data_IF_547615340783
#
_entry.id   IF_547615340783
#
_cell.length_a   1.000
_cell.length_b   1.000
_cell.length_c   1.000
_cell.angle_alpha   90.00
_cell.angle_beta   90.00
_cell.angle_gamma   90.00
#
_symmetry.space_group_name_H-M   'P 1'
#
loop_
_entity.id
_entity.type
_entity.pdbx_description
1 polymer ?
#
# COMPACT_ATOMS: atom_id res chain seq x y z
N UNK A 1 50.32 11.17 4.05
CA UNK A 1 49.69 10.20 3.37
C UNK A 1 48.64 10.16 3.26
N UNK A 2 48.03 9.93 1.79
CA UNK A 2 46.44 10.26 1.59
C UNK A 2 46.64 8.62 1.91
N UNK A 3 45.55 8.34 2.68
CA UNK A 3 44.60 6.95 3.00
C UNK A 3 44.05 7.29 1.51
N UNK A 4 44.11 5.77 0.71
CA UNK A 4 43.62 5.72 0.02
C UNK A 4 42.81 4.51 0.35
N UNK A 5 41.22 5.17 0.72
CA UNK A 5 40.48 4.25 1.07
C UNK A 5 39.78 3.14 -0.18
N UNK A 6 39.73 1.99 -0.34
CA UNK A 6 39.71 1.27 -1.24
C UNK A 6 38.40 0.90 -1.37
N UNK A 7 37.73 0.99 -2.69
CA UNK A 7 36.60 1.36 -3.19
C UNK A 7 35.53 0.09 -3.29
N UNK A 8 34.62 -0.09 -2.64
CA UNK A 8 33.65 -1.26 -2.63
C UNK A 8 33.78 -1.96 -3.85
N UNK A 9 34.44 -3.29 -4.16
CA UNK A 9 34.67 -3.78 -5.48
C UNK A 9 33.24 -4.19 -6.08
N UNK A 10 32.23 -4.76 -5.54
CA UNK A 10 31.21 -4.92 -6.26
C UNK A 10 30.52 -4.93 -5.16
N UNK A 11 28.92 -3.92 -6.00
CA UNK A 11 27.69 -3.38 -5.35
C UNK A 11 27.06 -4.87 -4.60
N UNK A 12 26.25 -4.26 -3.35
CA UNK A 12 25.54 -4.85 -2.77
C UNK A 12 24.62 -5.73 -3.16
N UNK A 13 24.12 -5.93 -4.49
CA UNK A 13 23.48 -7.00 -4.86
C UNK A 13 24.43 -7.72 -5.73
N UNK A 14 25.73 -7.90 -6.06
CA UNK A 14 26.76 -9.02 -6.17
C UNK A 14 27.04 -8.67 -7.73
N UNK A 15 26.91 -7.22 -8.28
CA UNK A 15 27.43 -6.93 -9.19
C UNK A 15 28.43 -6.57 -9.56
N UNK A 16 29.35 -6.86 -10.24
CA UNK A 16 31.38 -6.31 -10.26
C UNK A 16 30.76 -4.58 -10.97
N UNK A 17 30.61 -4.50 -11.81
CA UNK A 17 30.31 -3.20 -12.44
C UNK A 17 29.52 -1.86 -11.52
N UNK A 18 30.45 -1.06 -10.62
CA UNK A 18 29.94 -0.35 -10.10
C UNK A 18 29.55 1.65 -10.71
N UNK A 19 28.78 2.06 -10.68
CA UNK A 19 28.55 3.63 -11.49
C UNK A 19 29.20 4.45 -10.15
N UNK A 20 28.14 4.46 -9.13
CA UNK A 20 28.89 5.46 -8.78
C UNK A 20 28.82 4.83 -6.58
N UNK A 21 29.15 5.43 -5.82
CA UNK A 21 28.93 5.24 -4.43
C UNK A 21 28.69 4.25 -3.99
N UNK A 22 29.48 3.11 -4.85
CA UNK A 22 29.67 1.36 -4.23
C UNK A 22 28.28 0.94 -4.93
N UNK A 23 27.41 1.17 -5.52
CA UNK A 23 25.85 0.68 -6.53
C UNK A 23 26.42 0.41 -8.09
N UNK A 24 25.69 -0.42 -8.48
CA UNK A 24 25.83 -0.71 -9.77
C UNK A 24 24.82 0.38 -10.15
N UNK A 25 24.88 0.36 -11.68
CA UNK A 25 23.85 1.51 -12.30
C UNK A 25 22.15 0.88 -12.11
N UNK A 26 21.86 -0.09 -11.97
CA UNK A 26 20.24 -0.67 -11.42
C UNK A 26 20.06 -0.46 -10.09
N UNK A 27 20.78 -0.68 -9.07
CA UNK A 27 21.16 -0.28 -7.52
C UNK A 27 20.92 0.93 -7.30
N UNK A 28 21.96 1.74 -7.95
CA UNK A 28 22.13 3.44 -7.99
C UNK A 28 20.57 3.79 -8.36
N UNK A 29 19.97 3.68 -9.17
CA UNK A 29 18.23 4.41 -9.66
C UNK A 29 17.72 3.69 -8.83
N UNK A 30 17.58 2.41 -8.37
CA UNK A 30 16.72 2.14 -7.61
C UNK A 30 16.61 2.95 -5.84
N UNK A 31 18.07 3.57 -5.52
CA UNK A 31 17.85 4.07 -4.43
C UNK A 31 17.30 5.47 -4.92
N UNK A 32 18.02 6.28 -6.03
CA UNK A 32 17.70 7.50 -6.82
C UNK A 32 16.58 7.58 -6.43
N UNK A 33 15.31 6.59 -6.77
CA UNK A 33 14.03 6.40 -6.54
C UNK A 33 13.22 6.69 -5.43
N UNK A 34 14.06 5.68 -4.97
CA UNK A 34 13.43 5.67 -3.42
C UNK A 34 13.87 6.69 -2.51
N UNK A 35 14.68 7.66 -2.63
CA UNK A 35 14.87 8.92 -2.29
C UNK A 35 13.74 9.47 -2.82
N UNK A 36 13.49 9.79 -3.91
CA UNK A 36 12.85 10.97 -4.91
C UNK A 36 11.47 10.63 -4.34
N UNK A 37 10.80 9.53 -4.30
CA UNK A 37 9.47 9.07 -4.31
C UNK A 37 8.86 8.69 -2.92
N UNK A 38 9.68 8.05 -2.13
CA UNK A 38 9.72 7.57 -0.23
C UNK A 38 10.19 8.59 0.61
N UNK A 39 11.59 9.36 0.13
CA UNK A 39 12.27 9.68 1.08
C UNK A 39 13.16 8.89 1.59
N UNK A 40 13.51 7.60 0.96
CA UNK A 40 14.49 6.73 1.62
C UNK A 40 13.85 5.60 2.30
N UNK A 41 12.48 5.38 2.25
CA UNK A 41 11.67 4.87 3.18
C UNK A 41 11.07 3.82 2.59
N UNK A 42 11.06 3.03 1.89
CA UNK A 42 10.51 2.51 0.74
C UNK A 42 10.51 0.86 1.57
N UNK A 43 12.03 0.75 1.77
CA UNK A 43 12.15 -0.31 2.17
C UNK A 43 11.86 -0.63 3.20
N UNK A 44 12.05 0.56 4.79
CA UNK A 44 11.62 0.37 5.89
C UNK A 44 10.35 0.35 6.14
N UNK A 45 8.86 0.59 5.19
CA UNK A 45 7.48 0.34 5.42
C UNK A 45 7.40 -1.12 4.75
N UNK A 46 8.21 -1.43 3.82
CA UNK A 46 8.21 -3.13 3.35
C UNK A 46 8.20 -4.39 4.55
N UNK A 47 9.57 -3.51 4.72
CA UNK A 47 9.99 -4.85 6.17
C UNK A 47 9.17 -4.33 7.71
N UNK A 48 8.65 -3.42 7.98
CA UNK A 48 7.30 -3.20 8.70
C UNK A 48 6.34 -3.75 8.56
N UNK A 49 5.69 -4.02 7.27
CA UNK A 49 4.64 -4.50 7.08
C UNK A 49 4.79 -5.79 6.55
N UNK A 50 5.65 -6.49 6.68
CA UNK A 50 6.17 -7.99 6.78
C UNK A 50 6.61 -8.16 4.91
N UNK A 51 6.53 -7.38 4.10
CA UNK A 51 6.33 -7.51 2.61
C UNK A 51 5.08 -8.31 2.24
N UNK A 52 3.83 -7.81 2.69
CA UNK A 52 2.60 -8.34 3.22
C UNK A 52 1.57 -7.14 2.91
N UNK A 53 0.09 -7.30 2.14
CA UNK A 53 -0.68 -6.60 2.01
C UNK A 53 -0.92 -6.21 3.65
N UNK A 54 -1.09 -5.10 4.04
CA UNK A 54 -1.98 -4.86 5.06
C UNK A 54 -3.62 -4.78 5.08
N UNK A 55 -4.25 -4.89 4.20
CA UNK A 55 -5.39 -4.88 3.63
C UNK A 55 -5.76 -5.99 3.84
N UNK A 56 -5.78 -7.06 2.89
CA UNK A 56 -5.84 -8.53 2.69
C UNK A 56 -4.93 -9.51 2.94
N UNK A 57 -3.76 -9.04 3.63
CA UNK A 57 -2.70 -10.11 3.92
C UNK A 57 -2.15 -10.92 2.68
N UNK A 58 -2.28 -10.56 1.29
CA UNK A 58 -1.70 -11.11 0.26
C UNK A 58 -0.05 -10.75 0.27
N UNK A 59 0.56 -11.84 0.64
CA UNK A 59 2.27 -12.01 0.19
C UNK A 59 2.98 -11.46 -1.07
N UNK A 60 3.66 -11.32 -0.79
CA UNK A 60 4.79 -10.71 -2.20
C UNK A 60 4.45 -12.16 -3.19
N UNK A 61 3.97 -12.42 -4.46
CA UNK A 61 4.15 -13.07 -4.95
C UNK A 61 5.24 -13.03 -6.29
N UNK A 62 5.99 -11.55 -6.34
CA UNK A 62 7.15 -11.68 -6.79
C UNK A 62 7.37 -10.03 -6.47
N UNK A 63 8.91 -9.79 -6.97
CA UNK A 63 9.80 -8.63 -6.31
C UNK A 63 8.82 -6.81 -6.75
N UNK A 64 7.61 -7.18 -7.94
CA UNK A 64 6.60 -6.32 -7.45
C UNK A 64 5.54 -6.20 -6.81
N UNK A 65 4.54 -7.07 -6.26
CA UNK A 65 3.88 -7.50 -6.19
C UNK A 65 3.25 -6.64 -4.82
N UNK A 66 3.98 -6.07 -4.19
CA UNK A 66 3.71 -5.26 -2.98
C UNK A 66 3.98 -3.66 -3.13
N UNK A 67 3.51 -2.91 -3.24
CA UNK A 67 3.52 -1.36 -3.55
C UNK A 67 3.21 -0.29 -2.13
N UNK A 68 4.29 0.21 -1.79
CA UNK A 68 4.28 1.29 -0.85
C UNK A 68 3.38 2.39 -1.38
N UNK A 69 2.48 2.76 -0.54
CA UNK A 69 1.29 3.70 -0.75
C UNK A 69 1.68 4.93 -0.07
N UNK A 70 1.62 6.09 -0.54
CA UNK A 70 1.08 7.53 0.70
C UNK A 70 -0.66 7.79 1.01
N UNK A 71 -0.93 7.65 2.13
CA UNK A 71 -2.10 8.04 2.81
C UNK A 71 -2.03 10.09 2.69
N UNK A 72 -1.10 10.87 2.69
CA UNK A 72 -0.86 11.96 2.07
C UNK A 72 -0.14 12.31 1.07
N UNK A 73 -0.87 12.94 0.15
CA UNK A 73 0.41 13.46 -1.32
C UNK A 73 1.33 13.64 -1.18
N UNK A 74 2.71 13.67 -1.01
CA UNK A 74 3.99 14.96 -1.00
C UNK A 74 4.47 14.76 0.80
N UNK A 75 3.96 13.65 1.13
CA UNK A 75 4.48 13.79 2.74
C UNK A 75 5.06 12.49 2.99
N UNK A 76 6.66 11.87 2.71
CA UNK A 76 7.21 10.94 2.94
C UNK A 76 7.31 10.49 4.09
N UNK A 77 6.35 10.25 5.15
CA UNK A 77 6.89 9.56 6.48
C UNK A 77 6.57 8.20 6.86
N UNK A 78 7.02 7.96 7.41
CA UNK A 78 6.96 6.47 7.90
C UNK A 78 5.40 5.63 8.30
N UNK A 79 4.96 6.31 8.90
CA UNK A 79 3.63 5.99 9.79
C UNK A 79 2.54 6.58 8.77
N UNK A 80 2.24 7.36 7.90
CA UNK A 80 1.69 7.61 6.50
C UNK A 80 1.93 7.21 5.33
N UNK A 81 2.39 6.17 5.20
CA UNK A 81 2.96 5.22 4.53
C UNK A 81 2.95 3.40 4.51
N UNK A 82 2.54 2.76 3.82
CA UNK A 82 1.99 1.50 3.80
C UNK A 82 2.04 0.79 2.67
N UNK A 83 2.39 -0.61 2.86
CA UNK A 83 2.49 -1.79 1.76
C UNK A 83 0.56 -2.11 1.50
N UNK A 84 0.38 -2.17 -0.03
CA UNK A 84 -0.80 -2.88 -0.30
C UNK A 84 -0.24 -3.47 -1.73
N UNK A 85 -1.08 -4.76 -2.18
CA UNK A 85 -0.95 -5.43 -3.16
C UNK A 85 -2.05 -4.49 -4.37
N UNK A 86 -1.39 -4.68 -5.56
CA UNK A 86 -1.76 -4.20 -6.79
C UNK A 86 -3.33 -4.18 -6.65
N UNK A 87 -3.97 -4.98 -6.56
CA UNK A 87 -5.55 -4.90 -6.50
C UNK A 87 -6.27 -4.36 -4.68
N UNK A 88 -5.60 -4.00 -3.99
CA UNK A 88 -5.98 -3.41 -2.80
C UNK A 88 -6.05 -1.83 -2.96
N UNK A 89 -4.01 -1.57 -3.89
CA UNK A 89 -3.98 -0.16 -4.14
C UNK A 89 -4.40 0.40 -5.22
N UNK A 90 -5.51 -0.40 -6.66
CA UNK A 90 -5.98 -0.01 -7.62
C UNK A 90 -7.38 -0.22 -6.96
N UNK A 91 -8.21 -0.66 -6.06
CA UNK A 91 -8.99 0.12 -5.23
C UNK A 91 -9.30 1.21 -4.22
N UNK A 92 -8.17 1.62 -4.15
CA UNK A 92 -8.21 2.97 -3.49
C UNK A 92 -8.05 4.37 -4.07
N UNK A 93 -7.57 3.58 -5.22
CA UNK A 93 -7.19 5.27 -6.37
C UNK A 93 -7.98 5.14 -7.15
N UNK A 94 -8.86 3.94 -7.72
CA UNK A 94 -9.58 3.53 -9.17
C UNK A 94 -11.18 3.18 -8.90
N UNK A 95 -11.57 2.96 -7.70
CA UNK A 95 -12.90 2.77 -7.88
C UNK A 95 -13.63 4.42 -7.23
N UNK A 96 -15.07 4.57 -7.91
CA UNK A 96 -15.69 5.67 -7.52
C UNK A 96 -16.54 5.39 -6.39
N UNK A 97 -16.65 3.83 -6.38
CA UNK A 97 -17.05 3.80 -5.16
C UNK A 97 -17.22 1.93 -4.29
N UNK A 98 -17.21 2.37 -3.30
CA UNK A 98 -16.86 0.91 -2.65
C UNK A 98 -18.08 0.63 -1.84
N UNK A 99 -18.22 -0.62 -1.46
CA UNK A 99 -19.19 -1.59 -0.65
C UNK A 99 -18.73 -1.05 1.22
N UNK A 100 -20.04 -0.97 1.79
CA UNK A 100 -19.79 -0.52 2.77
C UNK A 100 -19.04 -1.84 3.74
N UNK A 101 -19.12 -3.39 3.24
CA UNK A 101 -18.93 -4.64 3.94
C UNK A 101 -17.21 -4.71 3.35
N UNK A 102 -16.38 -3.63 2.85
CA UNK A 102 -15.55 -4.08 2.39
C UNK A 102 -14.33 -3.54 3.71
N UNK A 103 -13.13 -4.77 3.57
CA UNK A 103 -12.40 -4.25 4.76
C UNK A 103 -11.73 -3.02 5.33
N UNK A 104 -11.94 -2.82 7.07
CA UNK A 104 -11.64 -1.36 7.55
C UNK A 104 -10.90 -0.60 7.13
N UNK A 105 -9.85 -1.32 6.70
CA UNK A 105 -8.54 -0.23 6.16
C UNK A 105 -9.01 0.21 5.26
N UNK A 106 -9.46 -0.87 4.30
CA UNK A 106 -9.30 -0.37 2.96
C UNK A 106 -10.57 1.00 2.92
N UNK A 107 -11.27 0.81 3.32
CA UNK A 107 -12.66 2.12 3.55
C UNK A 107 -11.87 3.18 3.91
N UNK A 108 -11.28 2.95 4.92
CA UNK A 108 -10.41 4.21 5.44
C UNK A 108 -9.33 4.84 4.35
N UNK A 109 -8.71 4.48 3.52
CA UNK A 109 -7.64 4.67 2.87
C UNK A 109 -8.81 4.94 1.75
N UNK A 110 -9.22 4.44 1.25
CA UNK A 110 -10.32 5.16 0.09
C UNK A 110 -11.13 6.76 0.36
N UNK A 111 -11.62 6.53 1.81
CA UNK A 111 -12.35 7.97 2.16
C UNK A 111 -11.25 9.19 1.98
N UNK A 112 -9.55 8.88 2.70
CA UNK A 112 -8.73 9.64 2.65
C UNK A 112 -8.67 10.15 1.02
N UNK A 113 -8.67 9.21 0.16
CA UNK A 113 -8.19 9.87 -1.12
C UNK A 113 -9.75 10.09 -2.42
N UNK A 114 -10.87 10.33 -1.05
CA UNK A 114 -11.95 10.19 -1.94
C UNK A 114 -12.89 10.80 -0.91
N UNK A 115 -12.76 12.68 -0.83
CA UNK A 115 -13.48 12.74 0.73
C UNK A 115 -15.10 13.66 0.21
N UNK A 116 -15.25 13.08 -0.96
CA UNK A 116 -16.84 13.31 -1.83
C UNK A 116 -17.54 12.16 -2.20
N UNK A 117 -16.47 11.20 -2.11
CA UNK A 117 -16.75 9.71 -2.55
C UNK A 117 -18.33 9.36 -1.99
N UNK A 118 -18.68 8.33 -2.54
CA UNK A 118 -19.84 7.49 -2.42
C UNK A 118 -19.82 6.02 -1.76
N UNK A 119 -20.15 6.15 -0.71
CA UNK A 119 -20.29 4.57 0.00
C UNK A 119 -21.43 3.51 -0.57
N UNK A 120 -21.43 2.38 -1.35
CA UNK A 120 -22.74 1.41 -1.20
C UNK A 120 -23.14 0.42 -0.07
N UNK A 121 -24.11 0.78 0.53
CA UNK A 121 -24.64 -0.19 1.62
C UNK A 121 -25.21 -1.67 1.22
N UNK A 122 -25.01 -2.32 1.42
CA UNK A 122 -25.57 -3.74 1.42
C UNK A 122 -27.08 -3.61 1.72
N UNK A 123 -27.68 -3.90 1.13
CA UNK A 123 -28.98 -3.89 1.20
C UNK A 123 -29.75 -5.19 2.02
N UNK A 124 -29.95 -5.61 2.67
CA UNK A 124 -30.18 -7.23 3.17
C UNK A 124 -31.76 -7.38 3.34
N UNK A 125 -32.77 -7.81 1.85
CA UNK A 125 -33.79 -8.18 1.75
C UNK A 125 -34.84 -9.37 2.24
N UNK A 126 -33.86 -9.75 3.32
CA UNK A 126 -34.79 -10.81 4.40
C UNK A 126 -35.14 -9.49 5.31
N UNK A 127 -36.27 -8.95 5.44
CA UNK A 127 -36.63 -8.24 6.43
C UNK A 127 -37.69 -8.82 6.84
N UNK A 128 -38.06 -9.55 7.92
CA UNK A 128 -39.09 -10.55 7.71
C UNK A 128 -40.49 -9.52 8.00
N UNK A 129 -41.41 -10.13 7.23
CA UNK A 129 -42.59 -9.12 6.94
C UNK A 129 -43.07 -9.57 8.45
N UNK A 130 -43.43 -7.91 9.43
CA UNK A 130 -43.97 -7.93 10.89
C UNK A 130 -45.33 -8.40 10.10
N UNK A 131 -45.97 -9.72 10.22
CA UNK A 131 -46.93 -10.23 10.02
C UNK A 131 -48.32 -9.19 11.02
N UNK A 132 -49.09 -8.55 10.89
CA UNK A 132 -50.24 -8.30 11.53
C UNK A 132 -50.55 -8.91 12.63
N UNK A 133 -50.30 -8.75 13.86
CA UNK A 133 -51.51 -9.97 14.87
C UNK A 133 -52.54 -9.62 14.59
N UNK A 134 -53.20 -10.50 13.85
CA UNK A 134 -54.52 -10.92 13.66
C UNK A 134 -55.58 -10.32 15.26
N UNK A 135 -55.53 -9.60 15.29
CA UNK A 135 -57.17 -9.34 16.06
C UNK A 135 -58.25 -9.80 16.53
N UNK A 136 -58.19 -10.96 17.01
CA UNK A 136 -59.71 -11.49 17.00
C UNK A 136 -60.44 -10.62 17.85
N UNK A 137 -61.71 -10.07 16.63
CA UNK A 137 -62.75 -9.70 17.36
C UNK A 137 -63.79 -11.04 17.24
N UNK A 138 -64.20 -11.42 18.24
CA UNK A 138 -65.18 -12.07 18.62
C UNK A 138 -65.00 -13.57 18.89
#
# INVERSE_FOLDING_TARGET
>A
MKTSTQGVLHCRCGRDEILAIGLCATCYTLRRQDEEYFGGLREAVLERDQYRCRVCDAPRRNKRSIIVHHRVPGGSVLHLMLSLCPGCHAKVHRTMAVLSAMPPLLLKLWREQHPVGHEQQVLNFQQEHIRPQHMSMF
#
